data_IF_658284310265
#
_entry.id   IF_658284310265
#
_cell.length_a   1.000
_cell.length_b   1.000
_cell.length_c   1.000
_cell.angle_alpha   90.00
_cell.angle_beta   90.00
_cell.angle_gamma   90.00
#
_symmetry.space_group_name_H-M   'P 1'
#
loop_
_entity.id
_entity.type
_entity.pdbx_description
1 polymer ?
#
# COMPACT_ATOMS: atom_id res chain seq x y z
N UNK A 1 15.14 1.25 16.29
CA UNK A 1 13.90 0.93 17.37
C UNK A 1 13.71 0.61 18.17
N UNK A 2 12.99 0.60 19.72
CA UNK A 2 12.49 -0.29 20.54
C UNK A 2 11.90 -1.20 19.99
N UNK A 3 11.60 -2.73 20.79
CA UNK A 3 11.30 -3.89 20.40
C UNK A 3 9.53 -3.39 20.22
N UNK A 4 8.70 -3.00 21.32
CA UNK A 4 7.45 -2.30 21.28
C UNK A 4 7.08 -1.33 20.19
N UNK A 5 7.93 -0.23 19.84
CA UNK A 5 8.19 0.56 18.45
C UNK A 5 8.21 -0.07 17.57
N UNK A 6 8.54 -1.08 17.00
CA UNK A 6 9.06 -1.77 15.92
C UNK A 6 7.51 -2.57 15.26
N UNK A 7 7.24 -3.59 16.34
CA UNK A 7 5.81 -4.06 16.19
C UNK A 7 4.53 -3.49 15.73
N UNK A 8 4.66 -1.92 16.50
CA UNK A 8 3.63 -0.95 16.72
C UNK A 8 3.88 -0.90 15.22
N UNK A 9 5.06 -0.34 14.88
CA UNK A 9 5.03 0.34 13.51
C UNK A 9 4.75 -0.65 12.16
N UNK A 10 5.14 -1.70 12.42
CA UNK A 10 5.20 -2.73 11.42
C UNK A 10 3.61 -3.39 11.24
N UNK A 11 3.13 -3.44 12.30
CA UNK A 11 1.54 -3.65 11.98
C UNK A 11 0.61 -2.09 11.73
N UNK A 12 0.86 -1.00 11.73
CA UNK A 12 0.47 -0.02 11.33
C UNK A 12 0.48 0.34 10.18
N UNK A 13 2.29 0.22 9.91
CA UNK A 13 2.69 -0.08 8.22
C UNK A 13 1.76 -1.06 6.92
N UNK A 14 1.71 -2.13 8.13
CA UNK A 14 0.80 -3.15 6.77
C UNK A 14 -0.91 -3.00 6.86
N UNK A 15 -1.44 -2.69 8.10
CA UNK A 15 -2.82 -1.98 7.62
C UNK A 15 -2.78 -0.68 7.03
N UNK A 16 -2.08 0.16 6.95
CA UNK A 16 -1.86 1.75 5.99
C UNK A 16 -1.38 1.21 4.57
N UNK A 17 -0.83 0.12 4.48
CA UNK A 17 -0.49 -0.79 3.00
C UNK A 17 -1.55 -1.27 2.53
N UNK A 18 -1.94 -1.47 3.21
CA UNK A 18 -3.35 -2.45 3.17
C UNK A 18 -4.61 -1.88 2.60
N UNK A 19 -4.90 -0.40 3.51
CA UNK A 19 -6.10 0.06 3.34
C UNK A 19 -5.84 1.18 1.96
N UNK A 20 -4.13 1.20 1.68
CA UNK A 20 -3.78 2.00 0.56
C UNK A 20 -4.33 1.08 -1.07
N UNK A 21 -3.76 -0.42 -0.91
CA UNK A 21 -4.20 -1.48 -1.56
C UNK A 21 -5.86 -1.25 -2.17
N UNK A 22 -6.61 -1.42 -1.04
CA UNK A 22 -7.73 -1.49 -1.16
C UNK A 22 -8.27 -0.45 -2.17
N UNK A 23 -7.83 0.71 -1.49
CA UNK A 23 -8.35 2.14 -2.07
C UNK A 23 -7.85 2.27 -3.17
N UNK A 24 -6.80 1.93 -3.76
CA UNK A 24 -6.10 1.87 -5.59
C UNK A 24 -7.15 0.80 -6.19
N UNK A 25 -7.60 -0.16 -5.32
CA UNK A 25 -8.37 -1.73 -6.29
C UNK A 25 -9.87 -0.54 -6.36
N UNK A 26 -10.38 -0.05 -5.87
CA UNK A 26 -11.45 0.55 -5.67
C UNK A 26 -11.61 1.65 -6.52
N UNK A 27 -10.38 2.52 -6.31
CA UNK A 27 -10.12 3.44 -7.73
C UNK A 27 -10.31 3.29 -9.10
N UNK A 28 -9.15 2.22 -9.19
CA UNK A 28 -9.41 1.60 -10.55
C UNK A 28 -10.71 0.73 -10.79
N UNK A 29 -11.60 0.45 -10.55
CA UNK A 29 -12.60 -0.04 -10.85
C UNK A 29 -13.54 1.15 -10.65
N UNK A 30 -13.65 2.01 -9.80
CA UNK A 30 -14.38 2.94 -10.20
C UNK A 30 -13.70 3.90 -11.63
N UNK A 31 -12.38 4.21 -11.90
CA UNK A 31 -12.28 5.04 -12.52
C UNK A 31 -12.35 4.07 -13.98
N UNK A 32 -12.33 2.68 -14.08
CA UNK A 32 -12.75 1.96 -15.38
C UNK A 32 -14.11 2.23 -16.08
N UNK A 33 -15.44 1.93 -14.94
CA UNK A 33 -16.58 2.08 -14.88
C UNK A 33 -17.05 3.49 -15.44
N UNK A 34 -16.00 4.40 -14.89
CA UNK A 34 -15.89 6.18 -15.70
C UNK A 34 -15.70 5.85 -17.04
N UNK A 35 -14.56 5.55 -17.03
CA UNK A 35 -13.89 5.52 -18.73
C UNK A 35 -14.78 4.58 -19.55
N UNK A 36 -15.82 3.63 -19.45
CA UNK A 36 -16.74 3.28 -20.20
C UNK A 36 -17.82 4.31 -20.67
N UNK A 37 -18.65 4.90 -19.42
CA UNK A 37 -19.67 5.71 -19.52
C UNK A 37 -19.03 7.47 -20.36
N UNK A 38 -17.74 7.74 -19.88
CA UNK A 38 -17.84 8.93 -20.00
C UNK A 38 -16.47 9.91 -20.68
N UNK A 39 -15.95 8.38 -21.39
CA UNK A 39 -14.48 8.41 -22.34
C UNK A 39 -13.11 8.19 -21.11
N UNK A 40 -11.80 8.64 -21.71
CA UNK A 40 -10.77 8.72 -20.78
C UNK A 40 -10.84 9.82 -19.73
N UNK A 41 -10.77 9.58 -18.11
CA UNK A 41 -10.41 10.44 -17.04
C UNK A 41 -9.17 10.49 -17.11
N UNK A 42 -8.73 11.24 -16.01
CA UNK A 42 -6.83 11.91 -15.72
C UNK A 42 -7.23 10.35 -14.23
N UNK A 43 -8.57 10.24 -13.46
CA UNK A 43 -8.54 9.29 -12.78
C UNK A 43 -8.04 8.01 -12.87
N UNK A 44 -7.56 7.64 -13.85
CA UNK A 44 -7.71 6.29 -14.09
C UNK A 44 -5.85 5.98 -14.36
N UNK A 45 -5.50 7.23 -14.35
CA UNK A 45 -3.74 7.03 -14.45
C UNK A 45 -3.37 7.30 -13.00
N UNK A 46 -4.22 7.48 -11.97
CA UNK A 46 -3.75 7.40 -10.45
C UNK A 46 -3.31 6.51 -9.90
N UNK A 47 -4.27 5.43 -10.22
CA UNK A 47 -3.85 4.34 -9.60
C UNK A 47 -2.37 3.47 -9.73
N UNK A 48 -1.99 3.84 -11.24
CA UNK A 48 -0.80 3.43 -12.11
C UNK A 48 0.09 4.40 -11.30
N UNK A 49 0.00 5.51 -11.42
CA UNK A 49 1.06 6.60 -10.40
C UNK A 49 1.44 6.23 -9.25
N UNK A 50 0.88 5.38 -8.41
CA UNK A 50 0.54 5.24 -7.13
C UNK A 50 1.34 3.68 -6.70
N UNK A 51 2.09 2.70 -8.09
CA UNK A 51 2.15 1.46 -7.93
C UNK A 51 3.77 1.43 -6.95
N UNK A 52 4.09 2.55 -7.55
CA UNK A 52 5.63 2.50 -6.92
C UNK A 52 5.43 2.83 -5.34
N UNK A 53 4.59 3.50 -4.79
CA UNK A 53 4.41 3.96 -3.49
C UNK A 53 4.38 2.02 -2.64
N UNK A 54 2.87 1.94 -3.07
CA UNK A 54 3.04 0.43 -2.55
C UNK A 54 3.92 -0.40 -2.51
N UNK A 55 4.60 -0.66 -3.66
CA UNK A 55 6.27 -1.25 -3.84
C UNK A 55 7.22 -1.14 -2.78
N UNK A 56 7.11 0.29 -2.87
CA UNK A 56 8.39 0.91 -1.32
C UNK A 56 7.77 0.57 -0.10
N UNK A 57 6.60 0.40 0.21
CA UNK A 57 5.95 0.49 1.75
C UNK A 57 6.06 -1.63 1.91
N UNK A 58 5.53 -2.01 0.72
CA UNK A 58 5.75 -3.64 0.84
C UNK A 58 7.48 -4.09 1.21
N UNK A 59 8.28 -3.43 0.44
CA UNK A 59 9.78 -3.39 0.70
C UNK A 59 10.04 -3.09 2.33
N UNK A 60 9.78 -2.10 2.78
CA UNK A 60 9.92 -1.32 4.21
C UNK A 60 9.02 -2.06 5.06
N UNK A 61 7.91 -2.92 4.98
CA UNK A 61 7.36 -4.07 5.67
C UNK A 61 8.18 -4.94 6.16
N UNK A 62 8.64 -5.51 5.13
CA UNK A 62 10.05 -6.71 5.06
C UNK A 62 10.90 -6.66 5.46
N UNK A 63 11.35 -5.25 5.41
CA UNK A 63 12.65 -5.24 6.12
C UNK A 63 12.28 -4.91 7.29
N UNK A 64 11.28 -4.61 7.91
CA UNK A 64 10.86 -5.15 8.85
C UNK A 64 10.55 -6.27 10.14
N UNK A 65 9.85 -6.78 8.91
CA UNK A 65 10.28 -8.19 9.67
C UNK A 65 11.09 -8.95 9.94
N UNK A 66 11.97 -9.08 8.71
CA UNK A 66 13.36 -9.37 9.12
C UNK A 66 14.18 -8.84 10.22
N UNK A 67 13.89 -7.13 10.22
CA UNK A 67 14.37 -7.27 11.96
C UNK A 67 14.03 -7.79 12.92
N UNK A 68 12.30 -8.08 12.74
CA UNK A 68 11.68 -8.59 13.79
C UNK A 68 12.03 -9.90 14.26
N UNK A 69 12.56 -11.17 12.93
CA UNK A 69 12.68 -12.21 12.92
C UNK A 69 14.40 -12.11 13.74
N UNK A 70 15.20 -11.59 13.60
CA UNK A 70 16.69 -11.27 13.56
C UNK A 70 16.58 -10.93 15.14
N UNK A 71 15.49 -10.59 15.80
CA UNK A 71 15.49 -10.46 17.19
C UNK A 71 14.61 -11.58 18.02
N UNK A 72 14.53 -12.37 17.26
CA UNK A 72 13.42 -13.50 17.67
C UNK A 72 11.45 -12.73 18.16
N UNK A 73 11.24 -12.03 17.62
CA UNK A 73 10.16 -11.12 17.73
C UNK A 73 9.44 -11.48 16.46
#
# INVERSE_FOLDING_TARGET
MSNKQLQKSEKVAKASTSTLVVMLVLLFALSMYLNFKKGFTPLTVIPISLLPIVISNLSNIKQMQEELKSRNL
#
